data_IF_129902677607
#
_entry.id   IF_129902677607
#
_cell.length_a   1.000
_cell.length_b   1.000
_cell.length_c   1.000
_cell.angle_alpha   90.00
_cell.angle_beta   90.00
_cell.angle_gamma   90.00
#
_symmetry.space_group_name_H-M   'P 1'
#
loop_
_entity.id
_entity.type
_entity.pdbx_description
1 polymer ?
#
# COMPACT_ATOMS: atom_id res chain seq x y z
N UNK A 1 2.92 -2.74 14.12
CA UNK A 1 2.36 -2.58 13.44
C UNK A 1 1.75 -3.23 11.63
N UNK A 2 3.11 -3.32 10.73
CA UNK A 2 2.60 -3.65 9.58
C UNK A 2 2.05 -5.39 9.35
N UNK A 3 1.78 -5.75 10.69
CA UNK A 3 1.42 -7.73 10.44
C UNK A 3 0.06 -7.48 10.85
N UNK A 4 -0.62 -6.18 11.70
CA UNK A 4 -2.02 -6.32 11.48
C UNK A 4 -2.65 -5.78 10.56
N UNK A 5 -1.99 -5.15 9.10
CA UNK A 5 -2.41 -4.77 7.76
C UNK A 5 -3.08 -6.07 7.34
N UNK A 6 -1.71 -6.96 7.00
CA UNK A 6 -2.06 -7.90 6.15
C UNK A 6 -3.06 -9.43 6.79
N UNK A 7 -3.42 -9.27 8.27
CA UNK A 7 -4.57 -10.14 9.03
C UNK A 7 -6.13 -9.17 8.53
N UNK A 8 -5.65 -7.85 8.35
CA UNK A 8 -7.25 -7.15 8.27
C UNK A 8 -8.05 -7.97 7.06
N UNK A 9 -8.09 -7.83 6.21
CA UNK A 9 -8.77 -8.34 5.07
C UNK A 9 -9.50 -9.92 5.82
N UNK A 10 -8.49 -10.67 6.17
CA UNK A 10 -9.29 -11.87 6.75
C UNK A 10 -10.23 -11.24 8.11
N UNK A 11 -9.90 -10.84 9.03
CA UNK A 11 -11.25 -10.16 10.11
C UNK A 11 -12.00 -9.65 9.82
N UNK A 12 -11.93 -9.21 8.27
CA UNK A 12 -13.39 -8.48 7.74
C UNK A 12 -14.41 -9.29 7.21
N UNK A 13 -13.76 -10.42 6.62
CA UNK A 13 -14.39 -11.74 6.26
C UNK A 13 -15.40 -12.61 7.25
N UNK A 14 -14.13 -13.31 8.10
CA UNK A 14 -14.60 -14.14 9.03
C UNK A 14 -14.59 -14.02 10.49
N UNK A 15 -14.20 -12.59 11.01
CA UNK A 15 -14.84 -12.64 12.61
C UNK A 15 -15.07 -11.05 12.10
N UNK A 16 -16.37 -10.72 11.76
CA UNK A 16 -17.34 -9.27 11.45
C UNK A 16 -16.90 -8.91 12.76
N UNK A 17 -17.32 -9.54 14.03
CA UNK A 17 -17.90 -8.65 15.25
C UNK A 17 -16.85 -8.19 16.32
N UNK A 18 -15.72 -8.15 16.31
CA UNK A 18 -14.35 -7.71 17.15
C UNK A 18 -14.01 -6.36 16.14
N UNK A 19 -14.18 -6.73 15.32
CA UNK A 19 -13.71 -5.65 14.05
C UNK A 19 -13.77 -4.16 14.42
N UNK A 20 -14.99 -3.86 14.82
CA UNK A 20 -14.82 -2.29 15.59
C UNK A 20 -14.41 -2.25 16.80
N UNK A 21 -14.49 -3.35 17.59
CA UNK A 21 -13.21 -3.06 18.83
C UNK A 21 -11.72 -3.04 18.09
N UNK A 22 -11.66 -4.12 17.60
CA UNK A 22 -10.08 -3.74 17.33
C UNK A 22 -9.85 -2.35 16.41
N UNK A 23 -10.94 -1.84 15.74
CA UNK A 23 -10.26 -0.01 14.88
C UNK A 23 -10.40 0.72 16.08
N UNK A 24 -11.52 0.63 17.15
CA UNK A 24 -11.39 1.55 18.48
C UNK A 24 -10.35 1.60 19.23
N UNK A 25 -9.43 0.18 19.63
CA UNK A 25 -8.57 -0.32 20.41
C UNK A 25 -7.23 0.77 19.38
N UNK A 26 -7.11 0.65 18.08
CA UNK A 26 -5.98 0.84 17.21
C UNK A 26 -6.13 2.37 17.23
N UNK A 27 -7.51 3.09 16.81
CA UNK A 27 -7.68 4.56 16.76
C UNK A 27 -6.91 5.54 18.74
N UNK A 28 -7.11 4.29 19.43
CA UNK A 28 -6.68 5.03 20.61
C UNK A 28 -5.04 5.04 20.63
N UNK A 29 -4.72 4.18 20.28
CA UNK A 29 -3.52 4.05 20.22
C UNK A 29 -2.56 5.11 19.31
N UNK A 30 -3.09 5.25 18.00
CA UNK A 30 -2.64 6.34 17.40
C UNK A 30 -3.23 7.46 17.76
N UNK A 31 -4.18 8.19 18.46
CA UNK A 31 -4.73 9.52 19.33
C UNK A 31 -3.28 9.54 20.52
N UNK A 32 -3.46 8.42 21.30
CA UNK A 32 -1.93 8.73 22.13
C UNK A 32 -0.68 9.01 21.63
N UNK A 33 -0.40 8.18 20.60
CA UNK A 33 0.81 8.47 19.62
C UNK A 33 0.87 9.92 19.49
N UNK A 34 -0.36 10.14 18.48
CA UNK A 34 -0.09 11.38 18.43
C UNK A 34 0.22 12.96 19.30
N UNK A 35 -0.33 12.69 20.17
CA UNK A 35 -0.15 13.66 21.46
C UNK A 35 0.96 13.07 21.92
N UNK A 36 1.73 12.24 22.03
CA UNK A 36 3.03 11.83 22.02
C UNK A 36 4.17 12.67 21.11
N UNK A 37 3.59 12.67 20.08
CA UNK A 37 4.88 12.68 19.17
C UNK A 37 4.44 13.81 18.69
N UNK A 38 3.78 15.21 18.89
CA UNK A 38 3.09 15.97 18.62
C UNK A 38 3.08 16.30 16.70
N UNK A 39 2.92 15.33 16.10
CA UNK A 39 2.55 14.84 14.84
C UNK A 39 1.18 14.90 14.01
N UNK A 40 0.82 15.82 13.81
CA UNK A 40 -0.81 15.76 13.39
C UNK A 40 -1.31 14.75 12.00
N UNK A 41 -0.11 14.27 11.62
CA UNK A 41 -0.32 13.12 10.33
C UNK A 41 -0.72 12.01 11.18
N UNK A 42 -0.98 12.00 12.60
CA UNK A 42 -1.59 10.37 13.16
C UNK A 42 -2.52 10.65 13.89
N UNK A 43 -3.18 11.88 14.00
CA UNK A 43 -4.49 12.33 14.16
C UNK A 43 -5.27 11.94 12.79
N UNK A 44 -4.63 12.22 11.44
CA UNK A 44 -5.58 11.59 10.64
C UNK A 44 -6.03 10.17 10.30
N UNK A 45 -4.69 9.59 10.81
CA UNK A 45 -4.83 8.53 10.57
C UNK A 45 -5.72 7.56 11.51
N UNK A 46 -6.21 8.17 13.31
CA UNK A 46 -6.76 7.91 14.00
C UNK A 46 -8.18 8.16 13.25
N UNK A 47 -8.54 9.04 12.89
CA UNK A 47 -9.78 9.58 12.43
C UNK A 47 -10.13 8.59 11.54
N UNK A 48 -9.10 8.02 10.83
CA UNK A 48 -9.25 7.40 9.81
C UNK A 48 -10.13 5.89 10.23
N UNK A 49 -9.47 5.30 11.56
CA UNK A 49 -10.09 3.88 12.05
C UNK A 49 -11.01 4.33 13.12
N UNK A 50 -11.27 5.09 13.41
CA UNK A 50 -13.14 6.00 13.49
C UNK A 50 -13.96 5.93 12.74
N UNK A 51 -13.90 6.09 11.53
CA UNK A 51 -14.73 6.30 10.42
C UNK A 51 -14.88 4.68 10.10
N UNK A 52 -13.42 3.78 10.10
CA UNK A 52 -13.85 2.30 9.85
C UNK A 52 -14.54 1.63 11.02
N UNK A 53 -14.56 1.55 12.25
CA UNK A 53 -15.42 1.44 13.02
C UNK A 53 -16.98 1.71 12.55
N UNK A 54 -17.22 2.85 12.63
CA UNK A 54 -18.66 3.57 11.98
C UNK A 54 -19.27 2.78 10.98
N UNK A 55 -18.18 2.82 9.52
CA UNK A 55 -18.93 2.20 8.27
C UNK A 55 -18.49 1.14 8.25
N UNK A 56 -18.91 -0.25 8.53
CA UNK A 56 -18.52 -1.37 7.99
C UNK A 56 -18.07 -1.56 7.02
N UNK A 57 -18.72 -1.31 5.82
CA UNK A 57 -18.72 -1.32 4.28
C UNK A 57 -17.19 -0.68 3.73
N UNK A 58 -16.96 0.43 4.24
CA UNK A 58 -16.06 1.51 4.31
C UNK A 58 -14.42 0.53 4.49
N UNK A 59 -14.57 -0.33 4.98
CA UNK A 59 -13.62 -1.59 5.45
C UNK A 59 -12.97 -2.39 3.70
N UNK A 60 -14.26 -2.50 3.11
CA UNK A 60 -14.46 -3.05 1.96
C UNK A 60 -13.80 -2.16 1.02
N UNK A 61 -13.65 -0.58 1.33
CA UNK A 61 -12.96 0.29 -0.06
C UNK A 61 -11.43 0.58 0.75
N UNK A 62 -10.71 -0.27 1.48
CA UNK A 62 -9.71 0.60 1.96
C UNK A 62 -8.27 -0.09 0.82
N UNK A 63 -8.51 -1.22 0.62
CA UNK A 63 -7.31 -1.67 -1.01
C UNK A 63 -7.94 -0.89 -1.67
N UNK A 64 -9.01 -0.44 -2.02
CA UNK A 64 -8.66 0.41 -3.57
C UNK A 64 -8.51 1.81 -3.49
N UNK A 65 -8.56 2.35 -1.89
CA UNK A 65 -8.24 4.02 -1.20
C UNK A 65 -6.57 3.85 -1.75
N UNK A 66 -6.25 2.68 -1.01
CA UNK A 66 -4.69 2.41 -0.91
C UNK A 66 -4.14 2.34 -1.92
N UNK A 67 -4.59 1.43 -2.95
CA UNK A 67 -4.20 1.65 -4.12
C UNK A 67 -4.12 3.22 -5.26
N UNK A 68 -5.23 3.46 -5.01
CA UNK A 68 -5.55 5.14 -5.96
C UNK A 68 -4.48 5.97 -4.87
N UNK A 69 -4.18 5.97 -3.30
CA UNK A 69 -3.44 6.73 -2.83
C UNK A 69 -1.70 6.46 -3.39
N UNK A 70 -1.72 4.88 -3.59
CA UNK A 70 -0.31 4.57 -4.05
C UNK A 70 0.36 5.24 -5.54
N UNK A 71 -1.22 5.04 -6.40
CA UNK A 71 -1.06 5.56 -7.56
C UNK A 71 -0.94 6.94 -7.75
N UNK A 72 -1.51 7.61 -6.97
CA UNK A 72 -1.25 9.37 -6.92
C UNK A 72 0.53 9.61 -6.64
N UNK A 73 0.57 9.25 -5.61
CA UNK A 73 1.93 9.43 -5.19
C UNK A 73 3.46 9.19 -6.23
N UNK A 74 2.92 8.07 -7.09
CA UNK A 74 3.80 7.12 -8.13
C UNK A 74 3.49 8.35 -9.03
N UNK A 75 2.41 8.05 -9.72
CA UNK A 75 1.86 9.33 -10.88
C UNK A 75 2.60 10.47 -11.16
N UNK A 76 2.42 11.29 -9.65
CA UNK A 76 2.79 12.72 -9.53
C UNK A 76 4.52 12.62 -9.35
N UNK A 77 4.83 11.60 -8.78
CA UNK A 77 6.33 11.68 -9.20
C UNK A 77 7.23 11.63 -10.18
N UNK A 78 6.60 11.10 -11.35
CA UNK A 78 7.10 10.97 -12.20
C UNK A 78 7.32 12.20 -13.16
N UNK A 79 6.29 13.73 -12.83
CA UNK A 79 6.68 14.32 -13.20
C UNK A 79 7.99 15.49 -12.69
N UNK A 80 8.39 15.12 -11.26
CA UNK A 80 9.89 15.54 -10.77
C UNK A 80 11.06 14.22 -10.93
N UNK A 81 11.17 14.23 -10.08
CA UNK A 81 12.18 12.97 -9.72
C UNK A 81 11.21 11.87 -9.38
N UNK A 82 11.18 10.27 -9.65
CA UNK A 82 10.62 9.26 -9.77
C UNK A 82 10.66 9.08 -7.63
N UNK A 83 9.81 8.62 -7.57
CA UNK A 83 10.04 8.13 -5.89
C UNK A 83 10.90 6.85 -6.02
N UNK A 84 10.98 6.21 -6.69
CA UNK A 84 12.37 4.67 -6.91
C UNK A 84 13.44 5.36 -7.23
N UNK A 85 14.07 6.52 -8.11
CA UNK A 85 14.69 7.27 -8.10
C UNK A 85 15.33 7.72 -7.07
N UNK A 86 14.32 8.25 -6.35
CA UNK A 86 14.72 9.36 -4.91
C UNK A 86 15.45 8.19 -3.90
N UNK A 87 14.39 6.71 -3.40
CA UNK A 87 14.86 5.10 -3.07
C UNK A 87 16.34 5.32 -3.59
N UNK A 88 16.26 5.13 -4.82
CA UNK A 88 18.02 4.71 -5.20
C UNK A 88 19.13 5.84 -4.95
N UNK A 89 18.45 6.54 -4.90
CA UNK A 89 19.83 7.49 -4.97
C UNK A 89 20.58 7.74 -3.58
N UNK A 90 19.28 7.66 -2.22
CA UNK A 90 19.37 7.27 -0.90
C UNK A 90 20.61 6.07 -0.73
N UNK A 91 20.72 5.16 -1.52
CA UNK A 91 21.39 4.25 -1.72
C UNK A 91 22.88 3.94 -1.93
N UNK A 92 22.96 4.95 -3.30
CA UNK A 92 24.13 5.53 -4.11
C UNK A 92 23.47 6.51 -5.07
N UNK A 93 24.61 7.49 -4.37
CA UNK A 93 24.38 9.17 -4.73
C UNK A 93 24.50 9.48 -6.08
N UNK A 94 25.60 8.81 -6.76
CA UNK A 94 25.86 8.54 -8.03
C UNK A 94 25.19 7.59 -8.86
N UNK A 95 23.93 7.77 -9.23
CA UNK A 95 23.22 6.96 -10.39
C UNK A 95 23.43 6.97 -11.55
N UNK A 96 24.01 5.97 -12.58
CA UNK A 96 24.68 6.36 -13.91
C UNK A 96 23.04 6.34 -14.60
N UNK A 97 23.19 7.23 -15.52
CA UNK A 97 21.68 7.41 -16.50
C UNK A 97 20.84 6.37 -16.99
N UNK A 98 21.47 5.14 -17.14
CA UNK A 98 20.45 3.66 -17.56
C UNK A 98 19.83 3.49 -16.48
N UNK A 99 19.99 4.05 -15.07
CA UNK A 99 19.47 3.16 -13.83
C UNK A 99 18.30 4.43 -13.64
N UNK A 100 18.88 5.75 -14.13
CA UNK A 100 17.62 6.88 -13.52
C UNK A 100 16.36 6.60 -14.63
N UNK A 101 16.47 5.84 -16.49
CA UNK A 101 15.50 5.60 -17.17
C UNK A 101 14.89 4.56 -16.97
N UNK A 102 15.99 3.55 -16.18
CA UNK A 102 14.88 2.05 -15.33
C UNK A 102 14.04 2.27 -14.22
N UNK A 103 14.48 3.06 -13.48
CA UNK A 103 13.60 3.27 -12.05
C UNK A 103 12.77 4.46 -12.63
N UNK A 104 12.38 5.33 -13.33
CA UNK A 104 11.17 5.90 -13.99
C UNK A 104 10.53 5.05 -14.65
N UNK A 105 10.76 3.86 -15.68
CA UNK A 105 9.70 3.15 -15.99
C UNK A 105 9.42 2.26 -15.08
N UNK A 106 10.04 1.84 -14.48
CA UNK A 106 9.47 0.29 -13.43
C UNK A 106 8.72 1.51 -11.96
N UNK A 107 8.67 3.16 -12.23
CA UNK A 107 7.60 3.76 -11.69
C UNK A 107 6.38 3.55 -12.01
N UNK A 108 6.68 3.53 -13.55
CA UNK A 108 5.10 3.49 -14.34
C UNK A 108 5.00 2.04 -14.58
N UNK A 109 5.42 1.00 -13.98
CA UNK A 109 5.24 0.19 -14.36
C UNK A 109 4.53 -0.38 -12.78
N UNK A 110 4.57 0.39 -11.32
CA UNK A 110 4.07 0.57 -10.33
C UNK A 110 2.53 1.39 -10.06
N UNK A 111 2.76 2.12 -11.38
CA UNK A 111 1.11 3.26 -11.43
C UNK A 111 0.15 1.95 -12.03
N UNK A 112 0.91 1.29 -13.02
CA UNK A 112 -0.44 0.32 -13.65
C UNK A 112 -0.55 -0.95 -12.92
N UNK A 113 0.06 -1.05 -11.70
CA UNK A 113 0.04 -2.55 -11.08
C UNK A 113 -0.95 -1.78 -10.09
N UNK A 114 -0.73 -0.40 -9.34
CA UNK A 114 -2.33 -0.13 -8.42
C UNK A 114 -3.16 0.03 -9.40
N UNK A 115 -3.06 0.67 -10.59
CA UNK A 115 -4.60 1.21 -11.01
C UNK A 115 -5.29 -0.67 -11.36
N UNK A 116 -4.77 -1.15 -11.79
CA UNK A 116 -5.14 -2.72 -12.32
C UNK A 116 -5.64 -3.24 -10.51
N UNK A 117 -4.75 -3.16 -9.43
CA UNK A 117 -4.65 -3.69 -8.41
C UNK A 117 -6.02 -3.48 -8.05
N UNK A 118 -6.34 -2.02 -7.61
CA UNK A 118 -7.32 -1.17 -7.35
C UNK A 118 -8.58 -1.18 -7.77
N UNK A 119 -8.60 -1.59 -9.81
CA UNK A 119 -10.21 -1.95 -9.62
C UNK A 119 -10.52 -3.27 -9.83
N UNK A 120 -9.20 -4.42 -9.48
CA UNK A 120 -9.75 -5.86 -9.37
C UNK A 120 -10.29 -5.70 -7.67
N UNK A 121 -9.64 -5.14 -6.82
CA UNK A 121 -10.48 -4.96 -5.24
C UNK A 121 -11.61 -4.37 -5.51
N UNK A 122 -12.21 -3.52 -6.61
CA UNK A 122 -13.30 -2.86 -6.51
C UNK A 122 -14.25 -4.14 -7.16
N UNK A 123 -14.23 -4.60 -8.35
CA UNK A 123 -14.54 -5.51 -9.35
C UNK A 123 -14.81 -6.80 -8.05
N UNK A 124 -14.09 -7.37 -7.31
CA UNK A 124 -14.13 -8.20 -6.66
C UNK A 124 -15.31 -7.65 -5.33
N UNK A 125 -15.31 -7.16 -4.80
CA UNK A 125 -16.06 -6.38 -3.92
C UNK A 125 -17.76 -6.48 -4.17
N UNK A 126 -17.80 -6.11 -5.69
CA UNK A 126 -19.01 -5.83 -6.05
C UNK A 126 -19.70 -7.88 -6.20
N UNK A 127 -18.33 -8.56 -6.69
CA UNK A 127 -19.16 -9.80 -7.30
C UNK A 127 -18.77 -10.70 -5.90
N UNK A 128 -17.84 -11.42 -4.80
CA UNK A 128 -18.02 -11.85 -4.01
C UNK A 128 -16.85 -11.50 -3.16
N UNK A 129 -17.28 -11.37 -1.44
CA UNK A 129 -16.86 -10.94 -0.61
C UNK A 129 -15.38 -12.09 -0.42
N UNK A 130 -15.54 -12.88 -0.46
CA UNK A 130 -15.01 -14.41 -0.27
C UNK A 130 -14.03 -14.18 -1.04
N UNK A 131 -14.02 -14.25 -2.30
CA UNK A 131 -12.74 -14.28 -3.30
C UNK A 131 -11.81 -12.68 -3.14
N UNK A 132 -12.53 -11.44 -2.76
CA UNK A 132 -12.53 -10.40 -2.62
C UNK A 132 -11.08 -10.43 -1.27
N UNK A 133 -11.37 -10.92 -0.30
CA UNK A 133 -10.42 -11.85 1.00
C UNK A 133 -9.44 -12.20 0.63
N UNK A 134 -9.60 -13.47 -0.02
CA UNK A 134 -8.27 -14.12 -0.68
C UNK A 134 -7.36 -13.04 -1.61
N UNK A 135 -8.16 -12.70 -2.46
CA UNK A 135 -7.60 -11.46 -3.19
C UNK A 135 -6.42 -10.16 -2.83
N UNK A 136 -7.07 -9.77 -2.11
CA UNK A 136 -6.75 -8.94 -1.41
C UNK A 136 -5.81 -9.07 -0.30
N UNK A 137 -6.29 -9.78 0.79
CA UNK A 137 -5.38 -10.91 1.97
C UNK A 137 -3.96 -11.33 1.60
N UNK A 138 -3.95 -11.72 -0.10
CA UNK A 138 -3.13 -12.84 -0.01
C UNK A 138 -2.75 -12.63 -1.16
N UNK A 139 -3.28 -12.38 -2.48
CA UNK A 139 -3.17 -12.40 -4.20
C UNK A 139 -1.98 -11.40 -4.38
N UNK A 140 -2.72 -9.91 -3.82
CA UNK A 140 -2.55 -9.06 -3.70
C UNK A 140 -0.78 -8.37 -3.51
N UNK A 141 -0.63 -9.39 -2.32
CA UNK A 141 0.44 -8.91 -1.38
C UNK A 141 1.42 -10.50 -2.55
N UNK A 142 1.50 -11.37 -2.40
CA UNK A 142 2.28 -11.82 -3.95
C UNK A 142 2.35 -11.21 -4.84
N UNK A 143 1.68 -10.34 -5.74
CA UNK A 143 2.11 -9.47 -6.68
C UNK A 143 2.79 -8.69 -6.42
N UNK A 144 2.74 -8.04 -5.51
CA UNK A 144 3.59 -7.00 -4.68
C UNK A 144 5.16 -7.33 -4.76
N UNK A 145 5.09 -9.00 -3.77
CA UNK A 145 6.08 -9.60 -4.03
C UNK A 145 6.99 -10.17 -5.33
N UNK A 146 6.45 -10.36 -6.33
CA UNK A 146 6.92 -10.68 -7.91
C UNK A 146 7.38 -9.42 -8.03
N UNK A 147 7.08 -8.28 -7.86
CA UNK A 147 7.46 -6.83 -8.61
C UNK A 147 8.43 -6.54 -7.92
N UNK A 148 8.49 -6.68 -6.34
CA UNK A 148 10.02 -6.42 -5.89
C UNK A 148 10.46 -7.59 -5.76
N UNK A 149 10.51 -8.72 -5.95
CA UNK A 149 11.71 -9.65 -6.22
C UNK A 149 12.67 -9.87 -7.92
N UNK A 150 11.47 -8.92 -8.60
CA UNK A 150 11.26 -8.88 -10.44
C UNK A 150 12.47 -7.58 -10.42
N UNK A 151 12.45 -6.91 -9.58
CA UNK A 151 13.24 -5.65 -9.36
C UNK A 151 14.27 -6.14 -8.58
N UNK A 152 14.05 -6.63 -7.83
CA UNK A 152 16.06 -7.12 -7.45
C UNK A 152 16.43 -8.14 -8.06
N UNK A 153 16.00 -8.56 -9.03
CA UNK A 153 16.53 -9.52 -10.07
C UNK A 153 17.17 -9.08 -11.16
N UNK A 154 16.32 -7.93 -11.85
CA UNK A 154 16.70 -7.46 -12.38
C UNK A 154 17.91 -5.93 -12.73
N UNK A 155 18.15 -5.80 -11.43
CA UNK A 155 18.90 -4.83 -10.92
C UNK A 155 20.48 -5.97 -10.52
N UNK A 156 20.32 -7.03 -10.39
CA UNK A 156 21.38 -7.85 -10.17
C UNK A 156 21.68 -8.37 -11.45
N UNK A 157 21.07 -8.06 -12.45
CA UNK A 157 21.53 -8.92 -13.47
C UNK A 157 21.96 -7.74 -14.93
N UNK A 158 21.43 -6.60 -14.82
CA UNK A 158 21.92 -5.17 -15.93
C UNK A 158 22.24 -4.64 -15.53
N UNK A 159 22.14 -4.43 -14.12
CA UNK A 159 23.36 -3.44 -13.13
C UNK A 159 24.44 -4.11 -12.12
N UNK A 160 25.30 -4.51 -12.99
CA UNK A 160 26.40 -5.12 -12.55
C UNK A 160 27.16 -4.30 -11.52
N UNK A 161 27.11 -3.93 -10.65
CA UNK A 161 27.68 -3.09 -9.44
C UNK A 161 26.97 -3.02 -8.34
N UNK A 162 26.12 -3.80 -7.53
CA UNK A 162 25.99 -3.08 -6.57
C UNK A 162 25.74 -4.10 -5.33
#
# INVERSE_FOLDING_TARGET
MTFFSVIYPFGVVFKSEFLPIIALFLAVLWSIKAYLDKNNSYFLIAICFILVSLFRNFAFFYPVLVNLFMFILFFNSLKSESIITKFAKTKNPNLPKEALIYTKNLTKIWCVFFTINGFLSLILFFIDKNIWAIYCGFISYVLVGILFFGEILFRKVFIKGV
#
